data_IF_551068089529
#
_entry.id   IF_551068089529
#
_cell.length_a   1.000
_cell.length_b   1.000
_cell.length_c   1.000
_cell.angle_alpha   90.00
_cell.angle_beta   90.00
_cell.angle_gamma   90.00
#
_symmetry.space_group_name_H-M   'P 1'
#
loop_
_entity.id
_entity.type
_entity.pdbx_description
1 polymer ?
#
# COMPACT_ATOMS: atom_id res chain seq x y z
N UNK A 1 31.14 -5.47 -46.88
CA UNK A 1 32.37 -6.12 -46.20
C UNK A 1 31.72 -5.98 -44.31
N UNK A 2 31.28 -7.14 -43.90
CA UNK A 2 31.17 -6.78 -42.24
C UNK A 2 32.57 -6.39 -41.69
N UNK A 3 32.62 -5.21 -40.91
CA UNK A 3 33.73 -4.97 -40.30
C UNK A 3 34.51 -6.04 -39.45
N UNK A 4 35.79 -6.71 -39.49
CA UNK A 4 36.18 -7.75 -38.64
C UNK A 4 36.12 -7.48 -37.09
N UNK A 5 35.99 -6.98 -36.89
CA UNK A 5 35.73 -6.49 -35.54
C UNK A 5 34.10 -6.91 -34.96
N UNK A 6 33.54 -6.45 -35.70
CA UNK A 6 31.57 -7.45 -35.41
C UNK A 6 32.15 -8.52 -35.40
N UNK A 7 32.75 -9.72 -36.20
CA UNK A 7 32.94 -10.77 -35.19
C UNK A 7 33.79 -11.29 -34.17
N UNK A 8 35.15 -10.37 -33.80
CA UNK A 8 35.50 -10.06 -32.02
C UNK A 8 34.76 -10.00 -31.46
N UNK A 9 33.72 -8.72 -31.36
CA UNK A 9 32.48 -8.51 -30.30
C UNK A 9 31.82 -10.07 -30.28
N UNK A 10 31.11 -10.16 -31.56
CA UNK A 10 30.14 -11.35 -31.33
C UNK A 10 31.36 -12.78 -30.21
N UNK A 11 32.51 -13.10 -30.60
CA UNK A 11 32.88 -13.88 -30.13
C UNK A 11 33.27 -13.55 -28.92
N UNK A 12 33.32 -12.26 -27.97
CA UNK A 12 33.28 -11.91 -27.00
C UNK A 12 32.32 -12.04 -26.12
N UNK A 13 30.73 -12.23 -26.75
CA UNK A 13 29.64 -12.24 -26.49
C UNK A 13 29.34 -13.52 -25.88
N UNK A 14 29.83 -14.67 -26.96
CA UNK A 14 29.76 -15.91 -26.71
C UNK A 14 30.60 -16.17 -25.45
N UNK A 15 31.76 -15.52 -25.43
CA UNK A 15 33.02 -16.38 -24.48
C UNK A 15 32.35 -16.01 -22.83
N UNK A 16 31.66 -15.06 -22.62
CA UNK A 16 31.19 -13.98 -21.61
C UNK A 16 30.20 -14.66 -21.43
N UNK A 17 29.08 -15.11 -21.96
CA UNK A 17 27.65 -15.67 -21.74
C UNK A 17 28.05 -17.17 -21.61
N UNK A 18 29.45 -18.09 -21.96
CA UNK A 18 29.38 -19.40 -21.67
C UNK A 18 29.73 -19.22 -20.26
N UNK A 19 30.60 -18.49 -19.89
CA UNK A 19 31.29 -18.20 -18.95
C UNK A 19 30.49 -17.53 -18.05
N UNK A 20 29.93 -16.84 -17.67
CA UNK A 20 28.64 -16.52 -16.82
C UNK A 20 28.03 -18.23 -16.59
N UNK A 21 27.23 -18.36 -17.61
CA UNK A 21 26.85 -19.81 -17.71
C UNK A 21 26.99 -21.04 -16.41
N UNK A 22 28.37 -20.90 -16.90
CA UNK A 22 29.36 -22.22 -16.16
C UNK A 22 29.15 -21.44 -14.78
N UNK A 23 29.80 -20.23 -14.87
CA UNK A 23 29.68 -19.34 -13.01
C UNK A 23 28.53 -19.83 -12.44
N UNK A 24 27.55 -19.58 -13.42
CA UNK A 24 25.70 -19.63 -12.66
C UNK A 24 25.83 -21.29 -12.02
N UNK A 25 26.17 -21.93 -12.35
CA UNK A 25 25.97 -23.48 -12.75
C UNK A 25 26.55 -24.27 -11.67
N UNK A 26 28.05 -23.37 -11.36
CA UNK A 26 29.34 -23.75 -9.92
C UNK A 26 28.24 -23.15 -8.87
N UNK A 27 28.14 -22.00 -9.07
CA UNK A 27 27.03 -21.24 -7.74
C UNK A 27 26.12 -22.03 -7.43
N UNK A 28 25.11 -23.01 -8.04
CA UNK A 28 24.13 -23.46 -7.56
C UNK A 28 24.81 -24.73 -6.73
N UNK A 29 25.44 -25.36 -7.21
CA UNK A 29 25.78 -26.46 -6.00
C UNK A 29 26.10 -26.57 -4.71
N UNK A 30 26.26 -24.91 -3.91
CA UNK A 30 26.48 -24.40 -3.16
C UNK A 30 26.73 -23.02 -2.38
N UNK A 31 25.38 -22.35 -3.04
CA UNK A 31 25.49 -21.14 -2.87
C UNK A 31 25.00 -20.49 -1.58
N UNK A 32 26.18 -19.77 -1.63
CA UNK A 32 26.62 -18.40 -0.14
C UNK A 32 25.14 -18.32 0.20
N UNK A 33 25.62 -18.65 1.67
CA UNK A 33 23.99 -17.93 2.87
C UNK A 33 23.69 -16.35 2.04
N UNK A 34 22.48 -15.72 1.95
CA UNK A 34 22.01 -14.83 1.76
C UNK A 34 22.29 -13.89 2.91
N UNK A 35 22.35 -12.41 2.28
CA UNK A 35 22.70 -11.66 3.45
C UNK A 35 21.77 -10.84 4.12
N UNK A 36 21.88 -10.42 5.35
CA UNK A 36 21.01 -10.15 6.15
C UNK A 36 20.93 -8.40 6.27
N UNK A 37 20.23 -8.01 5.89
CA UNK A 37 19.89 -6.12 6.06
C UNK A 37 19.61 -5.71 7.20
N UNK A 38 20.05 -4.88 7.76
CA UNK A 38 19.80 -3.99 8.98
C UNK A 38 18.30 -3.85 9.12
N UNK A 39 16.77 -3.93 8.18
CA UNK A 39 15.50 -3.98 8.20
C UNK A 39 15.36 -5.48 8.59
N UNK A 40 16.02 -5.99 8.97
CA UNK A 40 15.56 -7.52 8.80
C UNK A 40 16.39 -8.38 10.14
N UNK A 41 15.45 -9.29 10.51
CA UNK A 41 16.35 -10.22 11.79
C UNK A 41 16.69 -11.47 11.12
N UNK A 42 16.28 -11.61 10.34
CA UNK A 42 16.47 -13.41 9.57
C UNK A 42 17.29 -12.77 7.99
N UNK A 43 18.12 -13.67 7.47
CA UNK A 43 18.91 -13.94 5.97
C UNK A 43 17.35 -13.27 4.83
N UNK A 44 18.02 -12.86 3.79
CA UNK A 44 16.64 -13.04 2.59
C UNK A 44 16.01 -14.03 2.22
N UNK A 45 15.13 -14.56 1.85
CA UNK A 45 14.89 -15.63 0.93
C UNK A 45 15.77 -15.67 -0.70
N UNK A 46 16.13 -16.53 -0.92
CA UNK A 46 16.38 -16.57 -2.11
C UNK A 46 15.24 -16.92 -3.17
N UNK A 47 15.18 -16.80 -4.08
CA UNK A 47 14.08 -16.48 -5.60
C UNK A 47 13.23 -18.15 -5.30
N UNK A 48 14.60 -19.00 -5.03
CA UNK A 48 13.57 -20.44 -5.29
C UNK A 48 12.95 -20.99 -3.99
N UNK A 49 13.55 -19.87 -2.76
CA UNK A 49 13.00 -20.21 -1.03
C UNK A 49 11.78 -19.82 -0.75
N UNK A 50 11.24 -18.92 -1.73
CA UNK A 50 10.07 -18.08 -1.53
C UNK A 50 8.92 -19.07 -2.11
N UNK A 51 8.11 -18.90 -1.16
CA UNK A 51 6.90 -19.69 -1.68
C UNK A 51 5.75 -18.55 -3.10
N UNK A 52 4.47 -18.90 -3.50
CA UNK A 52 3.73 -18.42 -3.95
C UNK A 52 2.37 -18.44 -3.84
N UNK A 53 1.49 -18.13 -3.78
CA UNK A 53 -0.26 -18.56 -3.95
C UNK A 53 -0.09 -18.77 -5.02
N UNK A 54 -1.89 -20.10 -5.22
CA UNK A 54 -1.86 -20.19 -6.53
C UNK A 54 -2.14 -18.76 -6.96
N UNK A 55 -1.68 -18.48 -8.34
CA UNK A 55 -2.21 -17.92 -9.05
C UNK A 55 -2.63 -18.72 -10.76
N UNK A 56 -2.95 -18.17 -11.45
CA UNK A 56 -4.14 -18.15 -12.59
C UNK A 56 -5.20 -18.39 -12.57
N UNK A 57 -6.22 -18.78 -13.47
CA UNK A 57 -7.68 -18.78 -13.54
C UNK A 57 -7.60 -20.46 -14.15
N UNK A 58 -8.53 -21.04 -13.89
CA UNK A 58 -9.21 -21.12 -12.57
C UNK A 58 -8.62 -20.99 -11.22
N UNK A 59 -9.02 -20.70 -10.15
CA UNK A 59 -8.61 -20.95 -8.71
C UNK A 59 -9.41 -20.77 -7.89
N UNK A 60 -9.78 -21.80 -6.70
CA UNK A 60 -10.23 -21.07 -5.40
C UNK A 60 -9.67 -20.60 -4.12
N UNK A 61 -10.11 -19.91 -4.00
CA UNK A 61 -9.72 -18.99 -2.87
C UNK A 61 -10.74 -18.76 -1.55
N UNK A 62 -10.21 -18.49 -0.38
CA UNK A 62 -11.35 -17.81 0.72
C UNK A 62 -11.71 -16.23 0.19
N UNK A 63 -13.27 -16.38 0.26
CA UNK A 63 -13.90 -14.38 0.38
C UNK A 63 -14.50 -14.26 1.37
N UNK A 64 -15.25 -13.49 1.49
CA UNK A 64 -16.19 -13.08 2.16
C UNK A 64 -17.58 -12.84 1.55
N UNK A 65 -18.65 -12.94 1.83
CA UNK A 65 -19.90 -12.88 1.39
C UNK A 65 -20.54 -11.37 1.75
N UNK A 66 -20.49 -10.74 0.84
CA UNK A 66 -21.28 -9.11 1.11
C UNK A 66 -22.28 -8.85 2.07
N UNK A 67 -22.77 -9.46 2.54
CA UNK A 67 -24.22 -9.64 2.77
C UNK A 67 -24.18 -9.91 4.49
N UNK A 68 -23.21 -10.88 4.63
CA UNK A 68 -22.68 -11.50 5.91
C UNK A 68 -22.34 -10.21 6.66
N UNK A 69 -21.36 -9.77 5.94
CA UNK A 69 -20.34 -8.78 6.61
C UNK A 69 -21.33 -7.56 6.92
N UNK A 70 -22.30 -6.64 6.47
CA UNK A 70 -23.26 -6.09 6.12
C UNK A 70 -24.04 -6.37 7.38
N UNK A 71 -24.66 -7.60 7.83
CA UNK A 71 -25.43 -8.24 9.25
C UNK A 71 -24.58 -8.27 10.47
N UNK A 72 -23.04 -8.57 10.26
CA UNK A 72 -22.52 -8.78 11.26
C UNK A 72 -22.01 -7.49 11.39
N UNK A 73 -21.71 -6.36 10.49
CA UNK A 73 -21.76 -5.03 10.97
C UNK A 73 -22.65 -4.49 11.86
N UNK A 74 -24.28 -4.80 11.84
CA UNK A 74 -25.25 -4.12 12.36
C UNK A 74 -25.49 -4.96 13.41
N UNK A 75 -25.09 -6.43 13.53
CA UNK A 75 -25.54 -6.81 15.15
C UNK A 75 -24.18 -6.01 15.96
N UNK A 76 -22.98 -5.73 15.56
CA UNK A 76 -22.12 -5.12 16.34
C UNK A 76 -22.49 -3.72 16.63
N UNK A 77 -23.14 -3.04 16.12
CA UNK A 77 -23.46 -1.22 15.99
C UNK A 77 -24.42 -1.37 16.78
N UNK A 78 -25.35 -2.73 16.82
CA UNK A 78 -26.37 -2.47 17.98
C UNK A 78 -26.40 -3.11 19.04
N UNK A 79 -24.81 -3.69 19.20
CA UNK A 79 -24.61 -4.03 20.46
C UNK A 79 -25.45 -5.98 20.70
N UNK A 80 -25.71 -6.04 19.62
CA UNK A 80 -26.25 -7.62 19.62
C UNK A 80 -24.85 -8.23 19.50
N UNK A 81 -23.44 -8.48 19.44
CA UNK A 81 -22.79 -9.09 18.94
C UNK A 81 -21.55 -8.32 19.35
N UNK A 82 -20.73 -9.10 20.21
CA UNK A 82 -19.49 -7.79 20.04
C UNK A 82 -18.30 -8.12 19.00
N UNK A 83 -17.41 -7.51 19.16
CA UNK A 83 -16.24 -7.09 17.53
C UNK A 83 -15.27 -8.47 17.72
N UNK A 84 -15.11 -8.92 18.93
CA UNK A 84 -13.87 -9.88 18.64
C UNK A 84 -14.28 -11.19 17.94
N UNK A 85 -15.84 -11.05 17.58
CA UNK A 85 -16.51 -12.44 16.81
C UNK A 85 -15.56 -11.91 15.63
N UNK A 86 -15.76 -10.42 15.07
CA UNK A 86 -14.67 -10.74 13.93
C UNK A 86 -13.56 -11.11 13.47
N UNK A 87 -12.77 -11.64 14.75
CA UNK A 87 -11.42 -12.00 15.36
C UNK A 87 -11.25 -13.92 15.10
N UNK A 88 -12.17 -14.05 16.21
CA UNK A 88 -12.41 -15.24 17.07
C UNK A 88 -13.31 -16.55 15.76
N UNK A 89 -14.27 -15.44 15.13
CA UNK A 89 -15.29 -16.38 14.27
C UNK A 89 -15.03 -16.35 12.86
N UNK A 90 -15.18 -17.00 11.86
CA UNK A 90 -14.92 -17.07 10.67
C UNK A 90 -16.11 -16.57 9.64
N UNK A 91 -16.65 -14.86 10.46
CA UNK A 91 -17.84 -14.37 9.91
C UNK A 91 -18.54 -14.57 8.50
N UNK A 92 -19.31 -15.25 7.61
CA UNK A 92 -19.36 -14.28 6.33
C UNK A 92 -18.10 -14.83 5.24
N UNK A 93 -16.90 -15.97 5.92
CA UNK A 93 -16.14 -16.34 5.10
C UNK A 93 -17.10 -17.80 4.46
N UNK A 94 -16.57 -17.56 2.76
CA UNK A 94 -17.29 -18.52 2.21
C UNK A 94 -15.80 -19.16 0.90
N UNK A 95 -16.35 -19.92 0.24
CA UNK A 95 -15.28 -20.26 -0.72
C UNK A 95 -15.79 -19.66 -2.08
N UNK A 96 -14.85 -19.15 -2.48
CA UNK A 96 -14.99 -18.42 -3.98
C UNK A 96 -14.02 -19.23 -4.93
N UNK A 97 -14.65 -19.23 -6.32
CA UNK A 97 -13.99 -19.38 -7.31
C UNK A 97 -13.62 -18.78 -8.50
N UNK A 98 -12.35 -18.06 -8.66
CA UNK A 98 -11.69 -17.04 -9.55
C UNK A 98 -11.47 -17.55 -10.95
N UNK A 99 -12.26 -17.40 -12.13
CA UNK A 99 -12.71 -17.53 -13.52
C UNK A 99 -12.22 -16.32 -14.53
N UNK A 100 -11.87 -16.86 -15.15
CA UNK A 100 -12.08 -16.25 -16.38
C UNK A 100 -13.47 -16.52 -17.72
N UNK A 101 -13.64 -15.00 -17.92
CA UNK A 101 -14.49 -15.11 -18.77
C UNK A 101 -15.01 -14.13 -19.79
N UNK A 102 -14.59 -14.27 -21.35
CA UNK A 102 -15.03 -13.32 -21.96
C UNK A 102 -13.90 -12.15 -21.91
N UNK A 103 -12.76 -12.40 -21.51
CA UNK A 103 -11.34 -11.54 -21.19
C UNK A 103 -11.09 -10.75 -19.98
N UNK A 104 -12.11 -11.54 -18.80
CA UNK A 104 -12.10 -10.89 -17.89
C UNK A 104 -12.20 -11.94 -16.97
N UNK A 105 -11.88 -11.02 -15.45
CA UNK A 105 -11.84 -11.93 -14.45
C UNK A 105 -12.80 -11.74 -13.26
N UNK A 106 -13.67 -13.25 -12.83
CA UNK A 106 -14.63 -12.67 -12.27
C UNK A 106 -14.54 -13.86 -10.94
N UNK A 107 -14.93 -13.32 -9.79
CA UNK A 107 -14.99 -14.31 -8.53
C UNK A 107 -16.57 -14.45 -8.43
N UNK A 108 -16.31 -15.98 -8.57
CA UNK A 108 -17.71 -16.84 -8.12
C UNK A 108 -17.79 -17.16 -6.16
N UNK A 109 -18.60 -16.83 -5.86
CA UNK A 109 -19.25 -17.09 -4.24
C UNK A 109 -20.44 -17.90 -4.34
N UNK A 110 -20.02 -18.48 -3.44
CA UNK A 110 -21.90 -19.43 -3.11
C UNK A 110 -21.80 -19.30 -1.22
N UNK A 111 -22.49 -18.40 -0.90
CA UNK A 111 -23.07 -18.45 0.60
C UNK A 111 -24.15 -18.96 0.66
N UNK A 112 -24.09 -19.89 1.93
CA UNK A 112 -25.28 -20.99 2.18
C UNK A 112 -26.49 -20.08 2.66
N UNK A 113 -26.28 -18.90 3.00
CA UNK A 113 -27.61 -18.00 3.45
C UNK A 113 -28.03 -17.06 2.54
N UNK A 114 -27.01 -16.69 1.49
CA UNK A 114 -26.90 -15.62 0.46
C UNK A 114 -27.08 -15.82 -0.75
N UNK A 115 -26.79 -17.23 -1.05
CA UNK A 115 -26.86 -17.64 -2.14
C UNK A 115 -25.40 -17.66 -3.14
N UNK A 116 -25.79 -17.34 -4.12
CA UNK A 116 -24.95 -16.88 -5.55
C UNK A 116 -24.54 -15.55 -5.94
N UNK A 117 -23.05 -15.22 -5.40
CA UNK A 117 -22.53 -14.07 -6.03
C UNK A 117 -21.51 -13.92 -6.29
N UNK A 118 -21.49 -12.90 -8.05
CA UNK A 118 -20.45 -12.50 -8.93
C UNK A 118 -20.24 -11.37 -9.07
N UNK A 119 -18.77 -11.17 -8.46
CA UNK A 119 -17.90 -9.81 -8.69
C UNK A 119 -16.78 -9.71 -9.48
N UNK A 120 -16.65 -8.80 -10.69
CA UNK A 120 -15.85 -8.70 -11.66
C UNK A 120 -14.55 -8.11 -10.99
N UNK A 121 -13.65 -8.64 -10.81
CA UNK A 121 -12.44 -8.45 -10.32
C UNK A 121 -11.51 -7.50 -11.12
N UNK A 122 -11.72 -8.14 -12.22
CA UNK A 122 -10.67 -7.07 -13.21
C UNK A 122 -10.73 -7.52 -15.02
N UNK A 123 -11.26 -5.88 -15.65
CA UNK A 123 -11.98 -6.24 -16.53
C UNK A 123 -10.64 -6.27 -17.99
N UNK A 124 -9.75 -6.69 -17.32
CA UNK A 124 -8.83 -7.56 -18.37
C UNK A 124 -7.69 -8.80 -17.80
N UNK A 125 -7.61 -9.67 -18.31
CA UNK A 125 -7.44 -10.79 -17.50
C UNK A 125 -5.96 -11.18 -18.57
N UNK A 126 -5.33 -10.29 -19.34
CA UNK A 126 -4.02 -10.21 -19.68
C UNK A 126 -3.55 -9.30 -18.97
N UNK A 127 -3.83 -8.01 -18.39
CA UNK A 127 -3.17 -7.22 -17.33
C UNK A 127 -3.10 -7.71 -15.96
N UNK A 128 -4.02 -8.41 -15.70
CA UNK A 128 -4.15 -9.12 -14.23
C UNK A 128 -2.95 -10.33 -14.38
N UNK A 129 -3.01 -10.76 -15.19
CA UNK A 129 -1.93 -12.21 -15.03
C UNK A 129 -0.37 -11.68 -15.51
N UNK A 130 -0.08 -10.44 -16.30
CA UNK A 130 0.57 -9.67 -16.47
C UNK A 130 1.02 -9.09 -14.68
N UNK A 131 0.37 -8.61 -13.89
CA UNK A 131 0.44 -8.24 -12.43
C UNK A 131 0.77 -9.58 -11.92
N UNK A 132 0.38 -10.57 -11.78
CA UNK A 132 0.59 -11.65 -10.77
C UNK A 132 1.67 -11.97 -11.31
N UNK A 133 2.31 -12.30 -13.21
CA UNK A 133 3.67 -12.56 -13.33
C UNK A 133 5.03 -12.15 -12.21
N UNK A 134 4.51 -10.55 -11.62
CA UNK A 134 5.76 -9.67 -11.41
C UNK A 134 5.11 -9.87 -9.98
N UNK A 135 4.29 -10.99 -9.27
CA UNK A 135 4.93 -11.15 -8.25
C UNK A 135 5.95 -11.84 -7.59
N UNK A 136 6.74 -11.33 -6.39
CA UNK A 136 8.40 -11.76 -6.47
C UNK A 136 7.91 -12.87 -5.32
N UNK A 137 7.13 -13.38 -5.13
CA UNK A 137 7.27 -14.41 -4.02
C UNK A 137 6.90 -13.86 -2.47
N UNK A 138 6.40 -14.68 -1.80
CA UNK A 138 6.50 -14.55 -0.11
C UNK A 138 7.83 -14.77 0.60
N UNK A 139 8.57 -14.09 1.02
CA UNK A 139 10.05 -13.81 1.88
C UNK A 139 9.96 -14.40 3.20
N UNK A 140 8.98 -13.09 4.06
CA UNK A 140 9.12 -13.60 5.46
C UNK A 140 7.92 -13.52 6.18
N UNK A 141 7.90 -13.92 6.50
CA UNK A 141 6.37 -13.99 7.76
C UNK A 141 6.54 -12.68 8.44
N UNK A 142 5.48 -12.11 8.77
CA UNK A 142 5.45 -11.39 9.39
C UNK A 142 5.58 -11.30 11.05
N UNK A 143 6.15 -11.00 12.05
CA UNK A 143 6.19 -11.08 13.48
C UNK A 143 6.28 -10.28 14.27
N UNK A 144 6.26 -10.76 15.73
CA UNK A 144 6.60 -9.55 16.59
C UNK A 144 5.11 -9.09 16.63
N UNK A 145 3.99 -9.24 16.05
CA UNK A 145 3.00 -8.38 15.65
C UNK A 145 1.55 -8.86 15.71
N UNK A 146 1.66 -10.18 16.58
CA UNK A 146 0.51 -11.11 17.24
C UNK A 146 -0.95 -10.27 17.91
N UNK A 147 -0.72 -8.99 18.13
CA UNK A 147 -1.66 -8.23 18.76
C UNK A 147 -1.91 -7.27 17.44
N UNK A 148 -1.42 -6.89 16.34
CA UNK A 148 -1.73 -6.07 15.32
C UNK A 148 -2.22 -6.72 14.08
N UNK A 149 -1.50 -7.63 13.45
CA UNK A 149 -2.03 -8.22 12.30
C UNK A 149 -2.93 -9.52 13.11
N UNK A 150 -3.00 -9.85 14.14
CA UNK A 150 -4.75 -10.87 14.50
C UNK A 150 -6.28 -10.09 13.91
N UNK A 151 -6.41 -10.59 12.27
CA UNK A 151 -7.51 -10.33 11.81
C UNK A 151 -8.51 -10.87 11.93
N UNK A 152 -8.63 -11.99 12.46
CA UNK A 152 -9.17 -13.45 12.20
C UNK A 152 -8.97 -13.86 10.69
N UNK A 153 -10.19 -14.03 9.72
CA UNK A 153 -9.97 -14.58 8.59
C UNK A 153 -9.21 -13.34 7.71
N UNK A 154 -9.09 -12.17 7.89
CA UNK A 154 -8.13 -11.40 7.30
C UNK A 154 -6.64 -11.13 7.79
N UNK A 155 -6.25 -12.04 8.59
CA UNK A 155 -4.76 -12.11 9.07
C UNK A 155 -3.73 -11.65 8.23
N UNK A 156 -3.23 -10.53 8.31
CA UNK A 156 -1.87 -10.33 7.67
C UNK A 156 -0.83 -11.39 7.93
N UNK A 157 -0.17 -12.29 7.65
CA UNK A 157 1.07 -13.40 7.48
C UNK A 157 2.02 -12.83 6.54
N UNK A 158 2.06 -12.20 5.40
CA UNK A 158 3.26 -11.56 4.86
C UNK A 158 3.15 -10.54 4.26
N UNK A 159 4.13 -9.69 3.87
CA UNK A 159 3.76 -8.09 3.52
C UNK A 159 5.66 -7.53 3.27
N UNK A 160 5.40 -6.37 2.16
CA UNK A 160 6.54 -6.06 1.91
C UNK A 160 6.58 -4.56 2.59
N UNK A 161 5.85 -4.03 3.29
CA UNK A 161 5.39 -2.14 3.82
C UNK A 161 6.11 -1.48 2.97
N UNK A 162 5.05 -0.93 1.99
CA UNK A 162 5.88 -0.22 1.10
C UNK A 162 5.70 1.40 2.26
N UNK A 163 4.56 1.70 1.99
CA UNK A 163 4.00 3.16 2.87
C UNK A 163 2.95 2.98 3.91
N UNK A 164 3.40 3.46 5.26
CA UNK A 164 2.23 3.12 6.21
C UNK A 164 1.45 4.90 5.99
N UNK A 165 -0.15 4.57 5.76
CA UNK A 165 -0.42 5.38 5.52
C UNK A 165 -1.00 5.86 6.82
N UNK A 166 -1.65 7.15 6.88
CA UNK A 166 -1.97 7.38 8.73
C UNK A 166 -2.75 8.67 8.34
N UNK A 167 -4.17 8.21 7.86
CA UNK A 167 -4.82 9.47 8.19
C UNK A 167 -5.08 10.15 9.24
N UNK A 168 -4.87 11.51 9.28
CA UNK A 168 -4.95 12.10 10.54
C UNK A 168 -6.38 12.72 10.89
N UNK A 169 -7.00 13.55 10.10
CA UNK A 169 -8.11 13.91 10.17
C UNK A 169 -9.37 13.86 8.91
N UNK A 170 -10.23 13.40 9.13
CA UNK A 170 -11.19 13.45 7.66
C UNK A 170 -11.80 15.46 7.28
N UNK A 171 -11.28 16.33 8.06
CA UNK A 171 -11.75 17.41 7.65
C UNK A 171 -10.67 17.51 6.36
N UNK A 172 -11.54 18.68 5.54
CA UNK A 172 -10.78 18.65 3.98
C UNK A 172 -11.40 20.07 3.99
N UNK A 173 -10.36 20.89 3.41
CA UNK A 173 -10.27 22.57 3.00
C UNK A 173 -10.88 22.38 1.30
N UNK A 174 -11.05 21.43 0.90
CA UNK A 174 -11.78 21.01 -0.83
C UNK A 174 -12.85 19.95 -0.57
N UNK A 175 -13.35 20.34 -1.89
CA UNK A 175 -14.51 19.15 -1.89
C UNK A 175 -14.78 18.94 -3.39
N UNK A 176 -13.53 17.72 -3.55
CA UNK A 176 -13.07 17.31 -5.03
C UNK A 176 -14.41 16.54 -5.70
N UNK A 177 -14.90 16.77 -6.71
CA UNK A 177 -15.67 15.12 -7.09
C UNK A 177 -15.35 13.77 -7.09
N UNK A 178 -13.81 13.24 -7.27
CA UNK A 178 -13.60 12.12 -7.23
C UNK A 178 -13.06 12.17 -5.98
N UNK A 179 -13.91 12.12 -4.85
CA UNK A 179 -13.26 12.45 -3.48
C UNK A 179 -13.28 10.97 -2.93
N UNK A 180 -12.50 9.47 -2.92
CA UNK A 180 -12.87 8.45 -2.32
C UNK A 180 -13.21 8.33 -1.10
N UNK A 181 -12.59 9.19 -0.53
CA UNK A 181 -12.96 9.19 1.49
C UNK A 181 -14.05 9.98 2.00
N UNK A 182 -14.57 11.25 0.71
CA UNK A 182 -15.63 11.96 0.82
C UNK A 182 -15.69 12.44 2.22
N UNK A 183 -15.16 13.28 2.84
CA UNK A 183 -14.15 13.37 3.25
C UNK A 183 -15.23 15.26 4.49
N UNK A 184 -15.73 15.59 3.42
CA UNK A 184 -16.83 16.53 4.22
C UNK A 184 -18.48 16.68 4.29
N UNK A 185 -18.88 14.47 3.55
CA UNK A 185 -19.94 14.66 3.57
C UNK A 185 -20.26 13.08 4.80
N UNK A 186 -18.58 12.49 5.36
CA UNK A 186 -19.20 11.87 6.71
C UNK A 186 -19.76 12.35 7.42
N UNK A 187 -20.96 12.58 8.64
CA UNK A 187 -21.93 13.37 9.32
C UNK A 187 -21.14 13.40 10.51
N UNK A 188 -20.01 12.76 11.02
CA UNK A 188 -18.82 12.97 11.75
C UNK A 188 -17.36 13.28 11.58
N UNK A 189 -17.22 14.30 12.81
CA UNK A 189 -15.29 14.13 12.22
C UNK A 189 -14.52 13.15 12.96
N UNK A 190 -13.81 12.70 12.55
CA UNK A 190 -12.43 11.77 12.71
C UNK A 190 -11.33 12.71 12.79
N UNK A 191 -10.58 12.43 13.65
CA UNK A 191 -9.23 13.45 14.35
C UNK A 191 -8.84 12.49 14.96
N UNK A 192 -7.51 12.02 14.86
CA UNK A 192 -6.88 10.93 15.46
C UNK A 192 -6.03 12.59 16.71
N UNK A 193 -5.60 11.82 18.12
CA UNK A 193 -5.59 12.83 18.84
C UNK A 193 -3.70 12.46 19.15
N UNK A 194 -2.55 13.01 19.66
CA UNK A 194 -1.45 12.51 19.49
C UNK A 194 -1.17 11.38 19.89
N UNK A 195 -1.86 11.00 21.13
CA UNK A 195 -1.64 9.60 21.70
C UNK A 195 -2.31 8.77 20.50
N UNK A 196 -3.18 8.62 20.12
CA UNK A 196 -3.51 7.55 18.76
C UNK A 196 -2.12 7.67 17.60
N UNK A 197 -1.99 8.51 17.26
CA UNK A 197 -0.42 9.09 16.60
C UNK A 197 0.27 7.93 16.76
N UNK A 198 0.89 8.52 18.54
CA UNK A 198 1.98 7.93 19.10
C UNK A 198 1.80 6.01 18.84
N UNK A 199 0.48 5.70 19.55
CA UNK A 199 0.47 4.65 19.52
C UNK A 199 0.43 3.61 18.14
N UNK A 200 -0.41 4.13 16.80
CA UNK A 200 -0.13 4.14 15.61
C UNK A 200 1.20 3.41 14.75
N UNK A 201 2.37 4.54 15.48
CA UNK A 201 3.86 4.93 14.84
C UNK A 201 4.59 3.87 15.72
N UNK A 202 4.51 3.37 16.51
CA UNK A 202 5.11 2.53 17.67
C UNK A 202 4.58 1.10 17.64
N UNK A 203 3.51 0.82 17.30
CA UNK A 203 2.80 -0.34 17.06
C UNK A 203 3.30 -0.85 15.41
N UNK A 204 2.78 0.13 14.40
CA UNK A 204 3.69 -0.15 12.97
C UNK A 204 5.48 -0.51 13.35
N UNK A 205 6.28 0.17 13.84
CA UNK A 205 7.62 0.17 13.94
C UNK A 205 8.38 -1.48 14.57
N UNK A 206 7.30 -1.76 15.31
CA UNK A 206 7.32 -2.93 16.39
C UNK A 206 7.37 -3.93 15.22
N UNK A 207 6.74 -4.22 14.15
CA UNK A 207 6.24 -5.46 13.42
C UNK A 207 8.15 -5.82 12.68
N UNK A 208 8.42 -6.89 12.39
CA UNK A 208 9.27 -7.19 12.13
C UNK A 208 9.03 -8.60 10.57
N UNK A 209 10.21 -8.58 9.49
CA UNK A 209 11.05 -7.16 8.99
C UNK A 209 10.51 -5.88 9.18
N UNK A 210 11.38 -4.98 9.56
CA UNK A 210 10.78 -3.57 9.58
C UNK A 210 11.23 -3.15 8.07
N UNK A 211 10.41 -3.16 7.21
CA UNK A 211 10.76 -2.69 6.22
C UNK A 211 9.76 -1.74 5.73
N UNK A 212 8.97 -1.32 6.61
CA UNK A 212 8.12 -0.35 6.67
C UNK A 212 8.88 0.86 7.25
N UNK A 213 10.13 1.81 6.67
CA UNK A 213 10.36 2.94 6.93
C UNK A 213 9.88 3.85 6.43
N UNK A 214 8.91 4.35 5.40
CA UNK A 214 8.21 5.12 5.34
C UNK A 214 6.86 5.54 5.71
N UNK A 215 6.35 6.77 6.36
CA UNK A 215 5.31 6.86 6.45
C UNK A 215 4.71 8.30 5.65
N UNK A 216 2.92 8.17 5.23
CA UNK A 216 2.52 9.15 4.83
C UNK A 216 1.20 9.71 5.40
N UNK A 217 1.55 10.86 5.96
CA UNK A 217 0.17 11.35 6.32
C UNK A 217 -0.63 11.69 5.21
N UNK A 218 -1.80 11.72 5.30
CA UNK A 218 -3.42 11.39 4.21
C UNK A 218 -4.59 12.11 5.13
N UNK A 219 -5.91 11.71 4.82
CA UNK A 219 -7.20 12.11 5.14
C UNK A 219 -7.62 12.86 4.39
N UNK A 220 -8.80 13.58 4.87
CA UNK A 220 -9.38 14.95 4.06
C UNK A 220 -8.21 15.58 3.69
N UNK A 221 -7.46 16.95 4.44
CA UNK A 221 -6.30 17.04 4.52
C UNK A 221 -5.36 17.02 5.91
N UNK A 222 -4.32 16.43 5.37
CA UNK A 222 -3.81 16.21 6.75
C UNK A 222 -3.09 17.49 7.15
N UNK A 223 -2.63 18.66 6.13
CA UNK A 223 -2.30 19.52 6.85
C UNK A 223 -3.07 20.62 8.07
N UNK A 224 -4.29 20.09 8.09
CA UNK A 224 -5.19 20.62 9.13
C UNK A 224 -5.66 20.18 10.01
N UNK A 225 -5.28 18.92 10.45
CA UNK A 225 -4.51 18.44 11.75
C UNK A 225 -4.04 19.45 12.40
N UNK A 226 -4.55 20.07 14.10
CA UNK A 226 -3.25 20.40 14.88
C UNK A 226 -2.40 19.48 14.84
N UNK A 227 -1.77 18.68 14.82
CA UNK A 227 -1.06 17.81 15.29
C UNK A 227 -0.16 16.93 14.22
N UNK A 228 -0.47 18.00 12.89
CA UNK A 228 0.45 17.61 11.63
C UNK A 228 2.19 17.40 12.18
N UNK A 229 2.80 18.70 12.27
CA UNK A 229 4.02 18.92 12.27
C UNK A 229 4.65 18.10 13.54
N UNK A 230 3.77 18.16 14.95
CA UNK A 230 4.23 17.00 15.89
C UNK A 230 4.27 15.75 15.64
N UNK A 231 3.43 15.11 14.52
CA UNK A 231 3.36 13.42 14.07
C UNK A 231 4.76 13.42 13.19
N UNK A 232 4.94 14.19 12.24
CA UNK A 232 5.78 14.21 11.41
C UNK A 232 7.55 14.44 12.29
N UNK A 233 7.47 15.29 13.40
CA UNK A 233 8.62 15.22 13.95
C UNK A 233 8.51 13.67 15.12
N UNK A 234 7.89 13.21 15.50
CA UNK A 234 7.31 11.95 16.29
C UNK A 234 8.07 10.67 15.20
N UNK A 235 7.16 10.54 13.90
CA UNK A 235 7.75 9.76 13.35
C UNK A 235 8.99 9.74 12.92
N UNK A 236 9.76 10.75 12.73
CA UNK A 236 11.30 11.09 12.60
C UNK A 236 11.93 10.25 13.82
N UNK A 237 11.56 10.93 15.27
CA UNK A 237 12.28 10.18 16.06
C UNK A 237 12.06 8.56 16.78
N UNK A 238 10.69 8.17 16.40
CA UNK A 238 10.87 6.68 16.32
C UNK A 238 11.59 5.84 15.19
N UNK A 239 11.98 6.78 14.32
CA UNK A 239 13.07 6.24 13.21
C UNK A 239 12.25 6.08 11.97
N UNK A 240 11.05 6.59 11.37
CA UNK A 240 11.16 6.55 10.18
C UNK A 240 11.75 7.45 9.41
N UNK A 241 11.68 7.25 8.07
CA UNK A 241 13.35 7.50 7.79
C UNK A 241 12.77 8.36 6.22
N UNK A 242 11.37 8.64 5.91
CA UNK A 242 10.79 8.67 4.77
C UNK A 242 9.60 9.55 5.42
N UNK A 243 9.07 10.26 5.69
CA UNK A 243 7.91 11.40 6.72
C UNK A 243 7.42 11.81 5.42
N UNK A 244 6.00 11.81 4.50
CA UNK A 244 5.48 12.56 3.84
C UNK A 244 3.70 12.83 3.78
N UNK A 245 3.79 14.08 3.20
CA UNK A 245 2.33 14.05 3.15
C UNK A 245 1.57 14.27 2.36
N UNK A 246 0.08 13.61 1.78
CA UNK A 246 -0.75 13.58 0.46
C UNK A 246 -1.41 14.70 0.88
N UNK A 247 -1.02 15.93 -0.07
CA UNK A 247 -1.60 17.08 0.12
C UNK A 247 -2.55 18.11 -0.66
N UNK A 248 -3.19 18.68 -0.74
CA UNK A 248 -3.95 19.57 -1.50
C UNK A 248 -2.38 20.89 -1.49
N UNK A 249 -1.45 21.05 -0.71
CA UNK A 249 -0.62 21.79 -0.87
C UNK A 249 -1.40 23.33 -0.97
N UNK A 250 -2.29 23.52 -0.16
CA UNK A 250 -3.40 24.74 -0.09
C UNK A 250 -2.01 25.90 1.08
N UNK A 251 -2.04 24.86 2.53
CA UNK A 251 -1.18 25.58 3.32
C UNK A 251 -0.23 25.72 3.27
N UNK A 252 0.73 25.09 2.35
CA UNK A 252 2.23 25.11 1.87
C UNK A 252 2.36 26.13 0.90
N UNK A 253 1.25 26.57 0.13
CA UNK A 253 1.08 27.62 -0.90
C UNK A 253 1.02 29.10 -0.09
N UNK A 254 -0.10 29.14 0.98
CA UNK A 254 -0.23 30.30 2.11
C UNK A 254 1.21 30.74 2.94
N UNK A 255 1.91 29.49 3.58
CA UNK A 255 2.38 29.91 4.01
C UNK A 255 4.42 29.25 4.30
N UNK A 256 5.18 30.46 4.07
CA UNK A 256 6.70 29.90 3.68
C UNK A 256 7.40 29.33 5.04
N UNK A 257 7.08 29.48 6.11
CA UNK A 257 7.26 29.45 7.65
C UNK A 257 7.02 28.83 7.69
N UNK A 258 5.46 28.16 7.39
CA UNK A 258 4.72 26.46 7.35
C UNK A 258 5.82 25.62 7.19
N UNK A 259 5.95 26.06 5.79
CA UNK A 259 7.03 25.01 4.79
C UNK A 259 8.47 24.79 5.25
N UNK A 260 8.80 26.14 6.01
CA UNK A 260 10.39 25.59 6.77
C UNK A 260 9.88 24.56 8.20
N UNK A 261 9.05 25.34 9.12
CA UNK A 261 8.44 24.43 10.06
C UNK A 261 8.19 22.72 9.49
N UNK A 262 7.71 22.09 8.24
CA UNK A 262 7.41 21.07 8.07
C UNK A 262 8.93 20.26 7.63
N UNK A 263 9.54 21.32 7.05
CA UNK A 263 11.18 20.56 6.24
C UNK A 263 12.13 20.15 7.79
N UNK A 264 11.91 21.58 8.86
CA UNK A 264 12.56 21.10 10.33
C UNK A 264 11.94 20.07 11.23
N UNK A 265 11.01 19.78 11.15
CA UNK A 265 9.96 18.83 12.05
C UNK A 265 10.54 17.40 10.65
N UNK A 266 11.09 17.50 9.55
CA UNK A 266 11.68 16.41 9.37
C UNK A 266 11.11 15.75 8.13
N UNK A 267 9.91 16.01 7.55
CA UNK A 267 8.77 15.91 6.38
C UNK A 267 9.96 16.13 5.41
N UNK A 268 9.74 14.96 4.28
CA UNK A 268 10.62 14.47 3.55
C UNK A 268 9.87 14.71 1.92
N UNK A 269 8.89 14.46 1.93
CA UNK A 269 8.16 14.08 0.61
C UNK A 269 6.92 14.93 0.87
N UNK A 270 6.69 15.58 -0.26
CA UNK A 270 5.01 16.99 -0.47
C UNK A 270 4.51 15.76 -1.63
N UNK A 271 3.45 14.71 -1.53
CA UNK A 271 3.11 14.28 -2.71
C UNK A 271 1.70 15.21 -2.72
N UNK A 272 1.88 16.28 -3.55
CA UNK A 272 0.81 17.05 -4.34
C UNK A 272 -0.21 16.56 -5.12
N UNK A 273 -1.81 16.66 -4.84
CA UNK A 273 -2.64 16.57 -5.70
C UNK A 273 -2.70 17.55 -6.88
N UNK A 274 -3.07 16.80 -8.20
CA UNK A 274 -3.14 17.68 -9.06
C UNK A 274 -3.24 16.56 -10.44
N UNK A 275 -4.54 17.16 -11.10
CA UNK A 275 -4.21 16.07 -12.42
C UNK A 275 -4.15 16.52 -13.87
N UNK A 276 -3.48 17.92 -13.86
CA UNK A 276 -2.77 17.98 -14.97
C UNK A 276 -2.58 19.78 -14.94
N UNK A 277 -1.68 20.28 -15.67
CA UNK A 277 -1.33 21.67 -15.65
C UNK A 277 -1.94 22.99 -15.89
N UNK A 278 -3.45 22.91 -16.24
CA UNK A 278 -4.39 23.40 -16.36
C UNK A 278 -6.01 23.46 -15.92
N UNK A 279 -5.89 24.64 -15.23
CA UNK A 279 -7.60 24.75 -14.34
C UNK A 279 -8.97 23.66 -15.46
N UNK A 280 -9.19 23.28 -16.55
CA UNK A 280 -10.08 22.76 -17.07
C UNK A 280 -9.40 20.99 -16.73
N UNK A 281 -8.25 20.64 -16.85
CA UNK A 281 -7.95 19.38 -16.33
C UNK A 281 -8.35 18.67 -14.60
N UNK A 282 -8.24 20.33 -13.74
CA UNK A 282 -8.54 20.03 -12.31
C UNK A 282 -9.71 20.73 -12.22
N UNK A 283 -10.73 21.28 -12.89
CA UNK A 283 -12.16 21.35 -12.68
C UNK A 283 -13.44 21.37 -11.34
N UNK A 284 -13.11 19.31 -11.78
CA UNK A 284 -13.84 18.52 -10.65
C UNK A 284 -13.04 18.63 -9.15
N UNK A 285 -12.08 19.40 -9.05
CA UNK A 285 -11.86 19.55 -7.83
C UNK A 285 -12.34 20.80 -6.90
N UNK A 286 -12.98 21.34 -7.93
CA UNK A 286 -14.10 22.63 -7.35
C UNK A 286 -12.56 24.34 -6.74
N UNK A 287 -11.99 23.84 -7.49
CA UNK A 287 -10.93 25.52 -7.20
C UNK A 287 -10.50 26.40 -8.69
N UNK A 288 -10.63 27.42 -8.90
CA UNK A 288 -10.70 27.85 -10.59
C UNK A 288 -9.07 28.21 -11.02
N UNK A 289 -8.24 28.14 -9.44
CA UNK A 289 -7.17 27.86 -9.92
C UNK A 289 -6.01 27.16 -9.20
N UNK A 290 -6.48 25.89 -8.98
CA UNK A 290 -5.61 24.91 -8.37
C UNK A 290 -4.13 24.97 -8.52
N UNK A 291 -3.78 24.96 -10.40
CA UNK A 291 -2.52 24.83 -10.58
C UNK A 291 -1.39 26.18 -10.60
N UNK A 292 -2.28 27.48 -10.10
CA UNK A 292 -1.43 28.33 -9.72
C UNK A 292 -1.14 28.07 -7.80
N UNK A 293 -1.87 27.39 -7.20
CA UNK A 293 -2.15 27.08 -6.15
C UNK A 293 -0.79 25.87 -6.13
N UNK A 294 -0.78 25.13 -6.72
CA UNK A 294 0.31 23.88 -6.59
C UNK A 294 1.84 24.30 -7.30
N UNK A 295 1.89 25.49 -8.08
CA UNK A 295 2.92 26.63 -8.20
C UNK A 295 3.82 27.21 -7.48
N UNK A 296 2.38 27.90 -6.12
CA UNK A 296 3.21 28.53 -5.45
C UNK A 296 3.25 27.85 -4.10
N UNK A 297 2.77 26.49 -4.15
CA UNK A 297 3.21 25.72 -2.82
C UNK A 297 4.63 25.42 -3.05
N UNK A 298 4.97 24.72 -4.49
CA UNK A 298 6.51 24.46 -4.59
C UNK A 298 7.45 25.30 -4.68
N UNK A 299 6.98 26.31 -5.03
CA UNK A 299 8.11 27.48 -5.24
C UNK A 299 8.49 27.79 -3.35
N UNK A 300 7.42 27.88 -2.64
CA UNK A 300 7.26 27.89 -0.88
C UNK A 300 8.27 26.21 -0.54
N UNK A 301 8.29 25.57 -1.13
CA UNK A 301 9.09 24.23 -0.58
C UNK A 301 10.92 24.54 -1.34
#
# INVERSE_FOLDING_TARGET
MQRPIKHVEKALTYVAAGAFNAIKSVNQFKPNPSFTPKWADKPILKSWQKTKPTLGFPRQTDSLCPQCVIEAREEILSGKRDVSTLINEKVGEVKATIVERDGQVWMLKECPQHGKVEDMMAVDSKFLQHIESLFPGRDMEAHNDEKLHNHGSSSVKYGRGAVLTVDLTNRCNMMCDPCFMDANQVGFVHELSMQDVQEILDNAISIKPRRQMSVQYSGGEPTLSPYFLDAVRYARKVGYNSVQAATNGIEFAKSKEFCKEAAEAGLRFVYLQFDGIGNDANSHRQIGNLFDVKLRAINNL
#
